data_IF_678046549744
#
_entry.id   IF_678046549744
#
_cell.length_a   1.000
_cell.length_b   1.000
_cell.length_c   1.000
_cell.angle_alpha   90.00
_cell.angle_beta   90.00
_cell.angle_gamma   90.00
#
_symmetry.space_group_name_H-M   'P 1'
#
loop_
_entity.id
_entity.type
_entity.pdbx_description
1 polymer ?
#
# COMPACT_ATOMS: atom_id res chain seq x y z
N UNK A 1 9.62 -12.78 -24.65
CA UNK A 1 10.33 -12.73 -23.47
C UNK A 1 10.30 -10.93 -23.57
N UNK A 2 9.55 -10.39 -22.22
CA UNK A 2 9.71 -9.13 -21.93
C UNK A 2 10.62 -8.32 -21.49
N UNK A 3 10.45 -7.00 -21.42
CA UNK A 3 12.07 -6.16 -21.45
C UNK A 3 11.74 -5.33 -19.75
N UNK A 4 10.63 -5.02 -19.59
CA UNK A 4 10.26 -4.40 -18.40
C UNK A 4 9.10 -5.18 -17.49
N UNK A 5 8.71 -6.42 -17.81
CA UNK A 5 8.10 -7.18 -16.72
C UNK A 5 8.73 -8.38 -16.55
N UNK A 6 8.74 -8.53 -15.60
CA UNK A 6 9.29 -10.08 -15.27
C UNK A 6 8.16 -10.93 -14.34
N UNK A 7 8.82 -12.41 -14.98
CA UNK A 7 7.49 -13.40 -13.91
C UNK A 7 8.26 -13.64 -12.85
N UNK A 8 7.86 -13.25 -11.15
CA UNK A 8 8.13 -14.05 -10.05
C UNK A 8 7.90 -15.74 -9.99
N UNK A 9 8.35 -16.76 -9.58
CA UNK A 9 8.19 -18.06 -9.24
C UNK A 9 7.26 -17.76 -7.95
N UNK A 10 6.11 -18.50 -7.68
CA UNK A 10 5.16 -18.39 -6.73
C UNK A 10 4.98 -20.13 -6.16
N UNK A 11 4.86 -20.41 -5.23
CA UNK A 11 4.24 -21.91 -4.71
C UNK A 11 3.18 -21.51 -4.85
N UNK A 12 2.15 -20.55 -4.91
CA UNK A 12 0.20 -20.67 -5.26
C UNK A 12 0.05 -20.59 -6.88
N UNK A 13 0.22 -21.58 -7.27
CA UNK A 13 -0.50 -21.86 -8.59
C UNK A 13 -1.15 -20.72 -9.06
N UNK A 14 -2.33 -20.34 -8.23
CA UNK A 14 -3.55 -19.60 -8.99
C UNK A 14 -2.78 -18.05 -8.92
N UNK A 15 -1.54 -17.71 -8.33
CA UNK A 15 -1.06 -16.56 -8.31
C UNK A 15 0.20 -15.95 -9.59
N UNK A 16 -0.36 -14.93 -9.85
CA UNK A 16 1.02 -14.80 -11.68
C UNK A 16 1.33 -13.25 -10.29
N UNK A 17 2.67 -13.43 -10.31
CA UNK A 17 3.48 -12.37 -9.88
C UNK A 17 4.33 -11.60 -10.98
N UNK A 18 4.08 -10.47 -11.08
CA UNK A 18 5.28 -9.75 -12.44
C UNK A 18 5.94 -8.60 -11.40
N UNK A 19 6.54 -8.67 -11.62
CA UNK A 19 7.95 -8.09 -11.09
C UNK A 19 7.93 -6.68 -12.23
N UNK A 20 8.06 -5.23 -11.92
CA UNK A 20 8.30 -4.49 -12.84
C UNK A 20 8.24 -3.14 -11.75
N UNK A 21 8.79 -1.86 -12.78
CA UNK A 21 9.48 -0.64 -12.02
C UNK A 21 8.34 0.19 -11.55
N UNK A 22 7.14 0.05 -12.17
CA UNK A 22 5.69 0.59 -11.93
C UNK A 22 4.63 -0.41 -11.04
N UNK A 23 3.95 -0.87 -10.44
CA UNK A 23 3.40 -1.66 -10.72
C UNK A 23 1.88 -0.88 -10.46
N UNK A 24 1.62 0.29 -9.99
CA UNK A 24 0.26 0.93 -10.29
C UNK A 24 0.14 1.30 -11.59
N UNK A 25 1.31 1.71 -12.38
CA UNK A 25 0.84 1.51 -13.69
C UNK A 25 0.79 0.94 -14.68
N UNK A 26 1.28 -0.25 -13.91
CA UNK A 26 1.06 -1.34 -15.32
C UNK A 26 -0.72 -2.11 -14.72
N UNK A 27 -0.54 -1.69 -13.68
CA UNK A 27 -2.47 -2.30 -13.03
C UNK A 27 -3.01 -1.01 -13.55
N UNK A 28 -3.57 0.12 -13.53
CA UNK A 28 -3.96 1.05 -14.49
C UNK A 28 -3.84 1.00 -15.52
N UNK A 29 -3.25 0.49 -16.33
CA UNK A 29 -3.03 0.35 -18.13
C UNK A 29 -3.49 -1.01 -18.28
N UNK A 30 -3.47 -2.21 -17.28
CA UNK A 30 -4.71 -3.21 -17.87
C UNK A 30 -5.46 -3.20 -16.98
N UNK A 31 -6.41 -2.41 -16.35
CA UNK A 31 -7.63 -1.76 -16.00
C UNK A 31 -8.34 -1.19 -17.21
N UNK A 32 -7.81 0.05 -17.34
CA UNK A 32 -8.53 1.08 -17.86
C UNK A 32 -8.59 0.82 -19.62
N UNK A 33 -7.18 0.04 -20.11
CA UNK A 33 -7.01 -0.40 -21.57
C UNK A 33 -7.69 -1.52 -21.79
N UNK A 34 -7.21 -2.45 -21.49
CA UNK A 34 -7.53 -4.19 -21.13
C UNK A 34 -8.62 -4.89 -20.89
N UNK A 35 -9.64 -3.85 -19.80
CA UNK A 35 -10.25 -4.34 -18.95
C UNK A 35 -9.41 -5.74 -18.38
N UNK A 36 -8.65 -5.67 -17.77
CA UNK A 36 -7.95 -6.77 -17.59
C UNK A 36 -7.62 -6.38 -15.54
N UNK A 37 -8.69 -6.76 -14.34
CA UNK A 37 -8.80 -6.42 -13.28
C UNK A 37 -7.64 -7.21 -12.46
N UNK A 38 -6.38 -6.73 -11.80
CA UNK A 38 -5.44 -7.48 -10.90
C UNK A 38 -6.36 -7.91 -9.36
N UNK A 39 -5.74 -8.65 -8.78
CA UNK A 39 -5.75 -8.89 -7.50
C UNK A 39 -5.15 -7.38 -6.99
N UNK A 40 -4.06 -7.09 -6.66
CA UNK A 40 -3.26 -6.03 -6.25
C UNK A 40 -2.20 -5.53 -7.48
N UNK A 41 -1.53 -4.18 -6.67
CA UNK A 41 -0.31 -3.41 -7.04
C UNK A 41 0.18 -3.20 -5.46
N UNK A 42 1.65 -3.34 -6.04
CA UNK A 42 2.40 -2.73 -5.09
C UNK A 42 3.29 -1.80 -6.15
N UNK A 43 4.61 -0.93 -5.63
CA UNK A 43 5.42 -0.04 -6.62
C UNK A 43 6.01 -1.05 -6.95
N UNK A 44 6.83 -2.40 -6.64
CA UNK A 44 7.61 -2.81 -7.88
C UNK A 44 7.18 -4.43 -8.12
N UNK A 45 5.77 -4.61 -8.14
CA UNK A 45 4.87 -6.06 -8.61
C UNK A 45 3.13 -5.45 -8.11
N UNK A 46 2.90 -6.29 -9.63
CA UNK A 46 1.76 -6.82 -9.22
C UNK A 46 1.36 -7.95 -9.03
N UNK A 47 0.06 -8.58 -8.51
CA UNK A 47 -0.62 -9.84 -8.50
C UNK A 47 -1.58 -9.81 -9.26
N UNK A 48 -1.93 -11.27 -10.04
CA UNK A 48 -3.09 -11.55 -10.97
C UNK A 48 -3.63 -12.69 -9.84
N UNK A 49 -4.86 -13.16 -9.79
CA UNK A 49 -5.52 -14.17 -9.05
C UNK A 49 -5.66 -15.02 -9.95
N UNK A 50 -5.74 -16.20 -10.68
CA UNK A 50 -6.68 -17.35 -11.79
C UNK A 50 -7.29 -18.36 -11.07
N UNK A 51 -8.13 -18.74 -11.62
CA UNK A 51 -9.07 -19.48 -11.35
C UNK A 51 -9.49 -20.94 -11.94
N UNK A 52 -9.81 -21.90 -11.44
CA UNK A 52 -10.58 -23.22 -12.63
C UNK A 52 -11.40 -22.94 -13.38
N UNK A 53 -12.09 -21.61 -13.07
CA UNK A 53 -13.06 -20.99 -14.01
C UNK A 53 -12.70 -20.69 -15.40
N UNK A 54 -11.26 -19.70 -15.51
CA UNK A 54 -10.86 -19.15 -15.93
C UNK A 54 -10.53 -19.22 -17.65
N UNK A 55 -11.09 -19.16 -18.99
CA UNK A 55 -10.98 -19.64 -20.49
C UNK A 55 -9.54 -19.63 -20.83
N UNK A 56 -9.03 -19.95 -21.67
CA UNK A 56 -7.98 -19.91 -22.75
C UNK A 56 -7.92 -18.54 -23.22
N UNK A 57 -8.97 -18.15 -23.41
CA UNK A 57 -8.98 -16.49 -23.85
C UNK A 57 -9.10 -15.43 -23.35
N UNK A 58 -8.99 -15.74 -21.93
CA UNK A 58 -8.41 -14.52 -21.03
C UNK A 58 -7.40 -14.63 -20.40
N UNK A 59 -6.16 -15.98 -20.37
CA UNK A 59 -4.95 -15.67 -20.44
C UNK A 59 -4.30 -15.14 -21.76
N UNK A 60 -5.05 -15.37 -23.38
CA UNK A 60 -4.11 -14.86 -24.47
C UNK A 60 -4.53 -13.17 -24.12
N UNK A 61 -5.62 -12.57 -23.83
CA UNK A 61 -6.16 -11.22 -23.78
C UNK A 61 -4.84 -10.71 -22.86
N UNK A 62 -4.59 -11.32 -21.65
CA UNK A 62 -3.74 -10.92 -20.68
C UNK A 62 -2.68 -11.08 -21.00
N UNK A 63 -1.94 -11.80 -21.93
CA UNK A 63 -0.40 -12.24 -22.41
C UNK A 63 -0.57 -11.00 -23.63
N UNK A 64 -1.56 -10.74 -24.36
CA UNK A 64 -1.17 -9.58 -25.44
C UNK A 64 -0.98 -8.42 -24.95
N UNK A 65 -1.95 -8.15 -23.47
CA UNK A 65 -2.10 -6.91 -22.86
C UNK A 65 -0.64 -7.07 -22.27
N UNK A 66 0.01 -7.51 -21.74
CA UNK A 66 1.85 -7.43 -21.45
C UNK A 66 2.42 -7.21 -22.42
N UNK A 67 2.21 -7.81 -23.12
CA UNK A 67 3.31 -7.38 -24.29
C UNK A 67 2.90 -6.16 -25.18
N UNK A 68 2.07 -5.35 -25.14
CA UNK A 68 1.70 -4.17 -25.97
C UNK A 68 1.80 -3.02 -24.93
N UNK A 69 1.84 -3.71 -23.57
CA UNK A 69 2.33 -2.34 -22.34
C UNK A 69 3.61 -2.77 -22.42
N UNK A 70 4.05 -4.10 -22.51
CA UNK A 70 5.88 -3.82 -22.21
C UNK A 70 6.72 -2.97 -23.45
N UNK A 71 6.01 -2.79 -24.63
CA UNK A 71 6.41 -2.72 -25.51
C UNK A 71 6.48 -0.72 -25.94
N UNK A 72 5.43 -0.29 -25.08
CA UNK A 72 4.96 1.04 -25.25
C UNK A 72 5.42 1.47 -23.75
N UNK A 73 6.66 0.91 -23.01
CA UNK A 73 6.47 1.20 -21.60
C UNK A 73 6.97 2.73 -21.43
N UNK A 74 6.60 3.72 -20.82
CA UNK A 74 7.47 4.75 -20.70
C UNK A 74 7.89 5.13 -18.99
N UNK A 75 7.73 4.04 -18.56
CA UNK A 75 8.38 4.54 -16.91
C UNK A 75 9.70 5.07 -16.94
N UNK A 76 9.90 6.04 -16.23
CA UNK A 76 11.42 6.44 -16.10
C UNK A 76 11.27 5.75 -14.73
N UNK A 77 12.98 4.87 -14.28
CA UNK A 77 12.87 3.86 -12.45
C UNK A 77 13.36 5.93 -11.87
N UNK A 78 12.13 5.86 -11.27
CA UNK A 78 12.50 6.89 -10.18
C UNK A 78 13.08 6.61 -8.77
N UNK A 79 14.15 6.97 -9.06
CA UNK A 79 15.07 7.08 -7.39
C UNK A 79 14.45 6.93 -5.83
N UNK A 80 13.39 7.74 -6.01
CA UNK A 80 12.13 7.99 -5.28
C UNK A 80 11.23 6.94 -4.38
N UNK A 81 11.19 5.73 -5.59
CA UNK A 81 10.66 4.79 -5.11
C UNK A 81 11.09 3.60 -4.12
N UNK A 82 12.86 3.61 -4.46
CA UNK A 82 13.22 2.78 -3.06
C UNK A 82 13.32 3.17 -2.00
N UNK A 83 12.69 4.56 -1.34
CA UNK A 83 12.49 4.58 -0.40
C UNK A 83 11.18 4.71 0.40
N UNK A 84 10.43 4.15 -0.50
CA UNK A 84 8.62 3.72 -0.03
C UNK A 84 8.92 2.14 0.04
N UNK A 85 9.66 1.90 -0.92
CA UNK A 85 9.69 0.57 -1.01
C UNK A 85 10.63 -0.40 0.07
N UNK A 86 11.40 0.34 0.84
CA UNK A 86 12.14 0.33 1.73
C UNK A 86 11.48 0.75 3.28
N UNK A 87 10.57 1.44 3.31
CA UNK A 87 9.76 2.45 4.28
C UNK A 87 8.96 1.65 4.24
N UNK A 88 8.13 0.41 3.74
CA UNK A 88 7.15 -0.40 3.85
C UNK A 88 7.62 -1.49 4.13
N UNK A 89 8.51 -1.96 4.14
CA UNK A 89 9.31 -3.27 4.33
C UNK A 89 10.02 -3.11 5.68
N UNK A 90 10.35 -1.78 6.23
CA UNK A 90 10.59 -1.15 7.60
C UNK A 90 9.07 -1.30 8.46
N UNK A 91 8.06 -0.69 7.71
CA UNK A 91 6.82 -0.63 8.63
C UNK A 91 6.45 -2.39 8.56
N UNK A 92 6.65 -3.32 8.21
CA UNK A 92 6.48 -4.94 8.41
C UNK A 92 7.59 -5.53 9.74
N UNK A 93 8.59 -5.11 9.36
CA UNK A 93 9.31 -5.51 10.50
C UNK A 93 9.47 -4.88 11.85
N UNK A 94 9.16 -3.74 11.59
CA UNK A 94 9.19 -2.76 13.33
C UNK A 94 7.59 -2.17 13.16
N UNK A 95 7.20 -2.85 14.24
CA UNK A 95 6.06 -3.01 14.41
C UNK A 95 5.71 -1.48 15.22
N UNK A 96 4.85 -0.85 15.59
CA UNK A 96 4.52 0.29 16.33
C UNK A 96 4.44 -0.40 18.01
N UNK A 97 4.41 0.31 18.96
CA UNK A 97 4.11 0.40 20.52
C UNK A 97 2.71 -0.08 20.80
N UNK A 98 2.39 -1.34 21.35
CA UNK A 98 0.92 -1.42 21.84
C UNK A 98 1.24 -0.70 22.76
N UNK A 99 0.39 0.53 23.27
CA UNK A 99 0.50 1.41 24.41
C UNK A 99 -0.83 0.73 25.76
N UNK A 100 -1.93 0.11 24.77
CA UNK A 100 -3.35 -0.40 25.02
C UNK A 100 -4.17 -0.95 24.41
N UNK A 101 -4.89 -1.87 24.66
CA UNK A 101 -6.17 -2.61 23.82
C UNK A 101 -6.65 -1.39 23.13
N UNK A 102 -7.50 -1.68 22.11
CA UNK A 102 -8.46 -0.76 21.04
C UNK A 102 -9.36 -0.26 22.31
N UNK A 103 -10.17 -1.12 23.05
CA UNK A 103 -11.33 -1.15 23.53
C UNK A 103 -11.23 -0.15 25.18
N UNK A 104 -9.89 -0.62 25.42
CA UNK A 104 -9.38 0.69 26.73
C UNK A 104 -8.87 2.12 26.16
N UNK A 105 -8.32 2.28 24.65
CA UNK A 105 -8.55 3.22 24.23
C UNK A 105 -9.78 4.35 24.02
N UNK A 106 -10.85 3.79 23.52
CA UNK A 106 -12.10 3.99 23.57
C UNK A 106 -12.68 4.58 24.24
N UNK A 107 -12.53 3.63 25.73
CA UNK A 107 -13.20 4.18 26.92
C UNK A 107 -12.52 5.50 27.49
N UNK A 108 -11.04 5.53 27.37
CA UNK A 108 -10.11 6.77 27.97
C UNK A 108 -10.68 7.96 26.75
N UNK A 109 -10.86 7.97 25.07
CA UNK A 109 -10.78 8.93 24.60
C UNK A 109 -12.22 9.41 24.76
N UNK A 110 -13.47 8.61 25.39
CA UNK A 110 -14.72 8.94 25.98
C UNK A 110 -14.25 9.96 27.22
N UNK A 111 -13.51 9.83 28.16
CA UNK A 111 -12.91 10.46 29.41
C UNK A 111 -12.35 11.67 28.91
N UNK A 112 -11.20 11.39 28.07
CA UNK A 112 -10.72 12.54 27.83
C UNK A 112 -10.32 13.28 26.54
N UNK A 113 -11.37 12.95 25.92
CA UNK A 113 -11.60 13.14 24.54
C UNK A 113 -9.98 13.15 23.68
N UNK A 114 -10.28 13.82 22.33
CA UNK A 114 -9.31 13.18 21.24
C UNK A 114 -9.26 14.61 20.74
N UNK A 115 -8.23 15.02 20.01
CA UNK A 115 -7.66 15.89 18.69
C UNK A 115 -6.79 15.28 17.50
N UNK A 116 -7.42 15.92 16.51
CA UNK A 116 -6.79 15.71 15.10
C UNK A 116 -5.92 16.31 14.98
N UNK A 117 -4.14 15.48 15.36
CA UNK A 117 -3.02 16.07 14.53
C UNK A 117 -2.42 15.17 13.16
N UNK A 118 -2.03 16.90 12.65
CA UNK A 118 -1.55 16.61 11.21
C UNK A 118 -0.48 15.74 11.47
N UNK A 119 0.26 14.94 10.16
CA UNK A 119 1.25 13.98 10.06
C UNK A 119 2.70 14.85 10.01
N UNK A 120 2.49 16.14 9.63
CA UNK A 120 3.08 17.08 9.95
C UNK A 120 3.68 17.72 11.13
N UNK A 121 2.66 17.41 12.00
CA UNK A 121 3.00 18.29 13.19
C UNK A 121 4.35 17.44 14.24
N UNK A 122 5.24 18.42 14.89
CA UNK A 122 6.02 17.81 15.79
C UNK A 122 5.44 17.03 16.86
N UNK A 123 4.57 17.73 17.11
CA UNK A 123 3.35 17.04 18.38
C UNK A 123 2.68 15.83 18.35
N UNK A 124 3.21 15.44 17.11
CA UNK A 124 1.89 13.74 16.80
C UNK A 124 3.03 12.71 17.16
N UNK A 125 4.18 13.28 17.24
CA UNK A 125 5.20 11.88 17.62
C UNK A 125 5.14 11.41 19.62
N UNK A 126 4.65 10.33 19.76
CA UNK A 126 4.80 9.84 20.98
C UNK A 126 3.05 10.20 21.14
N UNK A 127 2.11 10.13 20.44
CA UNK A 127 0.22 10.51 20.70
C UNK A 127 0.26 8.85 20.49
N UNK A 128 -0.75 8.32 21.41
CA UNK A 128 -1.39 7.59 20.80
C UNK A 128 -2.64 7.20 19.78
N UNK A 129 -2.41 6.85 18.72
CA UNK A 129 -3.71 7.09 17.76
C UNK A 129 -4.93 6.33 18.18
N UNK A 130 -5.68 7.12 17.45
CA UNK A 130 -7.60 6.73 18.22
C UNK A 130 -7.64 6.07 16.19
N UNK A 131 -7.31 5.98 15.10
CA UNK A 131 -7.34 5.64 13.86
C UNK A 131 -6.62 4.26 13.82
N UNK A 132 -6.90 3.48 12.63
CA UNK A 132 -6.23 2.47 12.18
C UNK A 132 -6.08 3.31 10.66
N UNK A 133 -4.59 3.44 10.82
CA UNK A 133 -4.30 4.00 9.46
C UNK A 133 -3.08 2.88 8.24
N UNK A 134 -3.73 2.67 7.45
CA UNK A 134 -3.45 1.70 6.54
C UNK A 134 -2.95 2.23 5.12
N UNK A 135 -2.15 1.46 4.42
CA UNK A 135 -1.64 1.94 3.36
C UNK A 135 -2.24 0.91 1.98
N UNK A 136 -3.37 1.43 0.95
CA UNK A 136 -3.72 0.65 -0.03
C UNK A 136 -3.32 1.46 -1.05
N UNK A 137 -2.89 -0.12 -1.86
CA UNK A 137 -2.97 -1.35 -1.37
C UNK A 137 -1.39 -1.94 -1.04
N UNK A 138 -1.57 -3.17 -0.60
CA UNK A 138 -2.29 -3.96 -0.38
C UNK A 138 -3.52 -3.89 0.90
N UNK A 139 -3.23 -3.02 1.87
CA UNK A 139 -4.32 -2.55 2.95
C UNK A 139 -3.48 -2.74 4.12
N UNK A 140 -2.02 -2.47 4.11
CA UNK A 140 -1.15 -2.93 5.49
C UNK A 140 -1.50 -1.68 6.26
N UNK A 141 -1.79 -2.03 7.74
CA UNK A 141 -1.42 -0.75 8.77
C UNK A 141 -0.30 -0.72 9.28
N UNK A 142 -0.65 0.55 9.18
CA UNK A 142 1.21 1.54 9.44
C UNK A 142 0.94 1.49 10.92
N UNK A 143 -0.05 2.18 11.98
CA UNK A 143 -0.46 2.12 12.99
C UNK A 143 -2.05 1.87 13.16
N UNK A 144 -2.30 1.51 14.34
CA UNK A 144 -3.10 1.24 14.77
C UNK A 144 -3.99 1.94 16.23
N UNK A 145 -5.09 1.91 16.57
CA UNK A 145 -5.66 2.51 17.55
C UNK A 145 -4.89 1.74 18.76
N UNK A 146 -4.66 2.83 20.29
CA UNK A 146 -4.24 2.00 21.31
C UNK A 146 -2.78 2.10 21.02
N UNK A 147 -2.11 2.42 19.64
CA UNK A 147 -0.35 2.13 19.18
C UNK A 147 0.20 3.51 19.00
N UNK A 148 1.35 3.48 20.03
CA UNK A 148 2.27 5.07 19.64
C UNK A 148 2.26 5.27 18.36
N UNK A 149 2.14 6.35 18.02
CA UNK A 149 2.88 7.37 16.87
C UNK A 149 4.23 7.16 16.99
N UNK A 150 5.10 7.14 15.88
CA UNK A 150 6.40 6.96 15.66
C UNK A 150 6.67 8.06 14.71
N UNK A 151 7.96 8.96 14.60
CA UNK A 151 8.62 9.36 13.81
C UNK A 151 8.86 8.87 12.46
N UNK A 152 8.99 7.45 12.54
CA UNK A 152 8.68 6.07 11.35
C UNK A 152 7.56 6.10 10.57
N UNK A 153 6.60 5.93 11.60
CA UNK A 153 4.87 6.11 11.03
C UNK A 153 4.56 7.24 10.06
N UNK A 154 5.25 8.78 10.87
CA UNK A 154 4.90 9.67 10.33
C UNK A 154 5.48 9.35 8.53
N UNK A 155 6.98 9.23 8.55
CA UNK A 155 7.44 9.17 7.57
C UNK A 155 7.33 8.52 6.69
N UNK A 156 6.79 7.12 7.02
CA UNK A 156 5.66 6.21 6.03
C UNK A 156 4.73 7.13 5.45
N UNK A 157 3.92 6.95 6.52
CA UNK A 157 2.89 7.68 5.81
C UNK A 157 2.98 8.85 4.55
N UNK A 158 3.78 9.79 5.07
CA UNK A 158 4.01 11.09 4.27
C UNK A 158 4.48 10.17 2.62
N UNK A 159 5.29 9.25 2.69
CA UNK A 159 6.16 8.47 1.45
C UNK A 159 5.09 7.97 0.59
N UNK A 160 4.00 7.16 1.02
CA UNK A 160 2.63 6.77 0.93
C UNK A 160 1.83 7.72 0.14
N UNK A 161 1.59 8.93 0.86
CA UNK A 161 1.08 9.94 0.33
C UNK A 161 1.37 10.61 -0.75
N UNK A 162 2.91 10.61 -1.32
CA UNK A 162 3.59 11.28 -1.71
C UNK A 162 3.60 10.26 -3.19
N UNK A 163 3.59 9.18 -3.20
CA UNK A 163 3.56 8.25 -3.99
C UNK A 163 2.26 8.35 -4.51
N UNK A 164 1.28 8.64 -4.11
CA UNK A 164 0.21 8.81 -4.98
C UNK A 164 -0.90 7.29 -4.22
N UNK A 165 -0.52 6.75 -3.06
CA UNK A 165 -1.00 5.48 -2.55
C UNK A 165 -2.60 6.19 -1.76
N UNK A 166 -3.38 5.23 -1.94
CA UNK A 166 -4.40 5.50 -0.77
C UNK A 166 -3.48 5.40 0.99
N UNK A 167 -4.34 6.41 1.68
CA UNK A 167 -3.62 6.20 3.16
C UNK A 167 -5.21 6.49 4.05
N UNK A 168 -6.18 4.78 4.08
CA UNK A 168 -7.42 4.94 4.55
C UNK A 168 -7.00 5.51 6.19
N UNK A 169 -7.78 5.92 6.84
CA UNK A 169 -7.57 6.31 8.36
C UNK A 169 -7.30 7.65 8.77
N UNK A 170 -6.85 8.27 7.28
CA UNK A 170 -6.42 9.76 7.94
C UNK A 170 -7.40 10.55 7.30
N UNK A 171 -8.00 11.86 8.16
CA UNK A 171 -8.66 12.57 7.71
C UNK A 171 -8.15 13.91 7.78
N UNK A 172 -8.10 14.80 6.10
CA UNK A 172 -7.93 15.85 5.90
C UNK A 172 -5.98 15.53 6.17
N UNK A 173 -5.22 14.77 5.80
CA UNK A 173 -4.39 14.39 6.33
C UNK A 173 -3.58 14.12 7.97
N UNK A 174 -4.57 14.14 8.67
CA UNK A 174 -4.56 13.89 10.28
C UNK A 174 -4.49 12.74 10.47
N UNK A 175 -4.19 12.61 12.19
CA UNK A 175 -4.45 11.38 12.64
C UNK A 175 -5.37 11.53 13.77
N UNK A 176 -6.49 10.89 13.78
CA UNK A 176 -6.90 11.16 15.42
C UNK A 176 -6.24 10.78 16.64
N UNK A 177 -5.72 11.04 17.62
CA UNK A 177 -4.91 11.10 18.58
C UNK A 177 -5.57 11.14 20.34
N UNK A 178 -5.53 10.09 21.23
CA UNK A 178 -5.96 10.45 22.51
C UNK A 178 -5.11 11.97 23.37
N UNK A 179 -6.15 12.70 23.76
CA UNK A 179 -5.08 13.74 24.52
C UNK A 179 -5.00 13.52 25.58
#
# INVERSE_FOLDING_TARGET
>A
KLNNIRLMDSDDISKIILICDDGKYLYDRLLDEYKVQLEMASFKYVIAMTSVADKQEYYDRFLSALKEIDESWKVESKDSENDVGESLGYAINNKPEVCMCPADAIDLMDENGYEDLSVNSPDICGRISMSSVLIYPPGMPVVNVGERITGDVCRIIKSAINAGLEVPGLKEGKIRCLR
#
